data_IF_608401296177
#
_entry.id   IF_608401296177
#
_cell.length_a   1.000
_cell.length_b   1.000
_cell.length_c   1.000
_cell.angle_alpha   90.00
_cell.angle_beta   90.00
_cell.angle_gamma   90.00
#
_symmetry.space_group_name_H-M   'P 1'
#
loop_
_entity.id
_entity.type
_entity.pdbx_description
1 polymer ?
#
# COMPACT_ATOMS: atom_id res chain seq x y z
N UNK A 1 -17.83 -12.17 30.08
CA UNK A 1 -16.83 -12.12 28.79
C UNK A 1 -18.02 -12.70 27.57
N UNK A 2 -18.56 -11.91 26.94
CA UNK A 2 -19.25 -12.29 25.87
C UNK A 2 -18.44 -11.03 24.62
N UNK A 3 -17.61 -11.66 23.79
CA UNK A 3 -16.29 -9.91 23.39
C UNK A 3 -16.42 -9.92 21.89
N UNK A 4 -16.57 -11.06 21.06
CA UNK A 4 -16.47 -11.00 20.07
C UNK A 4 -17.60 -11.56 19.42
N UNK A 5 -18.16 -12.64 19.59
CA UNK A 5 -19.37 -13.42 18.62
C UNK A 5 -20.65 -12.20 18.71
N UNK A 6 -20.50 -11.19 20.03
CA UNK A 6 -21.96 -10.44 20.26
C UNK A 6 -21.54 -8.80 19.36
N UNK A 7 -20.14 -8.74 19.40
CA UNK A 7 -19.78 -7.89 18.23
C UNK A 7 -20.17 -8.19 17.05
N UNK A 8 -19.84 -9.38 16.43
CA UNK A 8 -20.07 -9.31 15.14
C UNK A 8 -21.75 -10.09 14.79
N UNK A 9 -22.87 -10.22 15.62
CA UNK A 9 -23.94 -9.94 15.91
C UNK A 9 -25.03 -8.97 16.01
N UNK A 10 -24.06 -7.60 16.62
CA UNK A 10 -24.33 -6.56 16.47
C UNK A 10 -24.00 -6.01 15.25
N UNK A 11 -22.57 -6.05 15.16
CA UNK A 11 -22.33 -5.60 13.29
C UNK A 11 -22.97 -6.14 12.41
N UNK A 12 -23.73 -7.32 11.98
CA UNK A 12 -24.81 -7.92 10.90
C UNK A 12 -25.74 -7.92 10.78
N UNK A 13 -25.90 -6.61 12.57
CA UNK A 13 -27.85 -6.55 12.41
C UNK A 13 -27.96 -5.02 12.24
N UNK A 14 -26.52 -4.33 12.40
CA UNK A 14 -26.61 -3.03 12.14
C UNK A 14 -26.00 -2.77 10.99
N UNK A 15 -25.19 -3.62 9.94
CA UNK A 15 -24.82 -3.04 8.56
C UNK A 15 -25.64 -3.00 7.31
N UNK A 16 -26.88 -3.30 7.57
CA UNK A 16 -28.00 -2.84 6.25
C UNK A 16 -28.47 -1.41 6.49
N UNK A 17 -27.83 -0.55 7.62
CA UNK A 17 -29.18 0.45 8.05
C UNK A 17 -27.83 1.42 8.22
N UNK A 18 -26.82 0.69 7.89
CA UNK A 18 -25.08 1.62 8.56
C UNK A 18 -24.56 2.54 6.97
N UNK A 19 -24.74 4.08 7.25
CA UNK A 19 -24.81 4.76 6.52
C UNK A 19 -23.25 5.69 6.72
N UNK A 20 -22.40 5.14 5.21
CA UNK A 20 -21.28 5.97 5.83
C UNK A 20 -20.54 7.04 4.91
N UNK A 21 -20.49 8.41 4.87
CA UNK A 21 -20.68 9.45 3.83
C UNK A 21 -19.07 9.19 3.50
N UNK A 22 -18.68 9.30 2.13
CA UNK A 22 -17.62 9.45 1.60
C UNK A 22 -16.59 7.99 2.05
N UNK A 23 -17.32 7.44 1.10
CA UNK A 23 -16.88 5.72 1.00
C UNK A 23 -15.03 5.85 0.94
N UNK A 24 -14.15 5.45 1.31
CA UNK A 24 -12.93 4.73 1.38
C UNK A 24 -12.82 3.76 0.15
N UNK A 25 -11.55 3.43 -0.36
CA UNK A 25 -11.83 1.79 -1.41
C UNK A 25 -11.53 1.11 -0.86
N UNK A 26 -11.65 0.70 0.37
CA UNK A 26 -12.07 -0.18 1.44
C UNK A 26 -13.40 -0.15 1.71
N UNK A 27 -14.20 -0.16 0.93
CA UNK A 27 -15.83 0.43 1.38
C UNK A 27 -16.70 -0.50 2.02
N UNK A 28 -16.23 -2.17 2.18
CA UNK A 28 -16.54 -2.90 3.10
C UNK A 28 -16.44 -2.80 4.39
N UNK A 29 -15.32 -2.51 4.54
CA UNK A 29 -14.58 -2.81 5.87
C UNK A 29 -15.13 -1.21 6.34
N UNK A 30 -14.87 0.08 5.78
CA UNK A 30 -15.46 0.76 6.45
C UNK A 30 -16.70 0.63 6.66
N UNK A 31 -17.84 0.54 6.02
CA UNK A 31 -19.00 0.12 6.78
C UNK A 31 -18.97 -1.14 7.46
N UNK A 32 -18.52 -2.20 7.87
CA UNK A 32 -18.02 -2.92 9.00
C UNK A 32 -18.20 -2.53 10.23
N UNK A 33 -17.21 -1.68 9.72
CA UNK A 33 -15.76 -0.69 11.40
C UNK A 33 -17.18 0.25 11.75
N UNK A 34 -18.04 0.93 10.62
CA UNK A 34 -18.98 1.64 11.34
C UNK A 34 -20.05 1.11 12.19
N UNK A 35 -20.69 -0.02 11.36
CA UNK A 35 -21.52 -1.01 11.88
C UNK A 35 -21.44 -1.42 13.21
N UNK A 36 -20.51 -2.38 13.43
CA UNK A 36 -19.89 -2.08 14.86
C UNK A 36 -19.43 -1.17 16.01
N UNK A 37 -19.41 0.05 15.54
CA UNK A 37 -18.90 0.93 16.25
C UNK A 37 -20.12 1.50 17.47
N UNK A 38 -21.02 1.61 17.16
CA UNK A 38 -22.54 1.63 18.22
C UNK A 38 -22.24 1.01 19.12
N UNK A 39 -21.79 -0.28 19.34
CA UNK A 39 -21.28 -0.93 20.32
C UNK A 39 -21.01 -0.72 21.24
N UNK A 40 -19.79 0.07 21.27
CA UNK A 40 -18.80 0.32 22.30
C UNK A 40 -18.24 2.11 22.17
N UNK A 41 -18.68 2.56 20.64
CA UNK A 41 -17.98 3.83 20.45
C UNK A 41 -19.07 4.63 20.37
N UNK A 42 -19.32 6.11 20.06
CA UNK A 42 -19.90 6.78 19.43
C UNK A 42 -19.75 6.86 18.03
N UNK A 43 -20.69 7.11 17.55
CA UNK A 43 -20.72 7.65 15.68
C UNK A 43 -19.67 8.23 15.15
N UNK A 44 -19.05 7.84 14.16
CA UNK A 44 -17.73 8.32 13.63
C UNK A 44 -16.39 7.94 14.40
N UNK A 45 -16.73 7.81 15.44
CA UNK A 45 -15.56 7.45 16.14
C UNK A 45 -14.55 6.35 15.24
N UNK A 46 -14.98 5.29 14.81
CA UNK A 46 -13.85 4.67 13.97
C UNK A 46 -13.91 5.44 12.48
N UNK A 47 -14.64 5.99 12.02
CA UNK A 47 -13.98 6.55 10.82
C UNK A 47 -12.92 7.26 10.97
N UNK A 48 -13.42 8.54 12.45
CA UNK A 48 -11.76 9.48 12.43
C UNK A 48 -10.38 8.73 13.09
N UNK A 49 -10.46 6.98 13.62
CA UNK A 49 -9.48 6.41 14.29
C UNK A 49 -9.00 6.11 12.48
N UNK A 50 -10.42 4.95 11.77
CA UNK A 50 -9.76 4.79 10.35
C UNK A 50 -9.23 5.86 9.43
N UNK A 51 -9.74 7.26 9.10
CA UNK A 51 -9.70 8.21 8.53
C UNK A 51 -7.82 8.17 9.07
N UNK A 52 -7.77 8.78 10.16
CA UNK A 52 -6.44 9.23 10.63
C UNK A 52 -5.26 7.75 10.80
N UNK A 53 -5.49 6.68 10.82
CA UNK A 53 -4.63 5.95 10.34
C UNK A 53 -4.41 5.24 8.11
N UNK A 54 -5.34 5.59 7.91
CA UNK A 54 -5.57 6.12 6.35
C UNK A 54 -4.33 6.93 6.29
N UNK A 55 -5.01 8.88 6.94
CA UNK A 55 -3.92 9.72 6.70
C UNK A 55 -2.40 9.50 7.37
N UNK A 56 -2.35 8.55 8.17
CA UNK A 56 -0.39 8.46 9.04
C UNK A 56 -0.02 7.38 7.80
N UNK A 57 -1.20 7.11 7.27
CA UNK A 57 -0.75 5.88 6.32
C UNK A 57 -0.27 6.41 4.67
N UNK A 58 -0.75 8.22 5.19
CA UNK A 58 -0.21 9.03 3.75
C UNK A 58 0.78 10.02 4.04
N UNK A 59 0.78 10.84 5.32
CA UNK A 59 2.05 11.17 5.74
C UNK A 59 3.13 10.44 5.59
N UNK A 60 3.32 9.09 6.12
CA UNK A 60 4.23 8.16 5.92
C UNK A 60 4.38 8.44 4.29
N UNK A 61 4.09 8.68 3.60
CA UNK A 61 4.11 8.81 1.95
C UNK A 61 4.86 10.12 1.75
N UNK A 62 4.85 11.43 2.31
CA UNK A 62 5.53 12.35 2.08
C UNK A 62 7.04 12.23 2.79
N UNK A 63 7.22 11.06 3.32
CA UNK A 63 8.33 10.38 3.38
C UNK A 63 9.44 9.43 2.74
N UNK A 64 8.35 9.43 1.74
CA UNK A 64 9.01 8.61 0.45
C UNK A 64 9.05 9.21 -0.53
N UNK A 65 10.38 9.06 -0.88
CA UNK A 65 11.37 8.99 -2.46
C UNK A 65 10.20 8.79 -3.77
N UNK A 66 10.69 9.91 -4.51
CA UNK A 66 9.43 9.89 -5.73
C UNK A 66 9.98 8.62 -6.38
N UNK A 67 10.45 7.42 -5.81
CA UNK A 67 10.65 5.94 -5.91
C UNK A 67 9.24 5.42 -5.90
N UNK A 68 9.45 5.37 -4.30
CA UNK A 68 7.98 4.45 -3.70
C UNK A 68 6.60 5.34 -3.70
N UNK A 69 6.70 6.54 -4.14
CA UNK A 69 5.08 6.96 -5.25
C UNK A 69 4.97 6.08 -5.91
N UNK A 70 6.21 5.85 -7.12
CA UNK A 70 6.35 5.49 -8.31
C UNK A 70 5.73 4.00 -8.23
N UNK A 71 6.33 2.92 -7.59
CA UNK A 71 5.95 1.82 -6.85
C UNK A 71 4.51 1.39 -6.14
N UNK A 72 3.89 2.38 -5.32
CA UNK A 72 2.63 2.16 -4.99
C UNK A 72 1.46 2.60 -6.14
N UNK A 73 2.00 3.66 -7.34
CA UNK A 73 1.15 4.04 -8.24
C UNK A 73 0.97 2.17 -9.41
N UNK A 74 2.12 2.03 -9.57
CA UNK A 74 2.64 0.72 -10.10
C UNK A 74 1.58 -0.47 -9.51
N UNK A 75 1.65 -0.59 -8.59
CA UNK A 75 0.76 -1.71 -7.72
C UNK A 75 -0.71 -1.48 -7.15
N UNK A 76 -1.14 0.10 -7.61
CA UNK A 76 -2.55 0.32 -7.07
C UNK A 76 -3.25 -0.08 -8.07
N UNK A 77 -2.83 -0.97 -9.66
CA UNK A 77 -3.69 -1.51 -10.61
C UNK A 77 -3.28 -3.30 -10.65
N UNK A 78 -2.43 -3.85 -9.74
CA UNK A 78 -2.36 -4.56 -10.03
C UNK A 78 -2.02 -5.30 -8.32
N UNK A 79 -2.40 -6.51 -8.18
CA UNK A 79 -2.05 -7.33 -7.59
C UNK A 79 -0.64 -7.81 -7.07
N UNK A 80 0.25 -8.04 -8.29
CA UNK A 80 1.80 -8.62 -8.30
C UNK A 80 2.38 -7.85 -9.69
N UNK A 81 3.61 -7.77 -9.41
CA UNK A 81 4.65 -7.38 -10.85
C UNK A 81 6.00 -8.24 -10.39
N UNK A 82 6.50 -8.97 -11.40
CA UNK A 82 7.68 -9.40 -12.00
C UNK A 82 8.52 -9.29 -13.22
N UNK A 83 9.70 -8.88 -12.71
CA UNK A 83 10.31 -8.55 -14.05
C UNK A 83 12.12 -8.65 -13.64
N UNK A 84 12.31 -7.86 -14.59
CA UNK A 84 14.03 -7.51 -14.68
C UNK A 84 13.63 -5.94 -14.04
N UNK A 85 15.10 -5.86 -13.42
CA UNK A 85 15.68 -4.55 -12.79
C UNK A 85 15.29 -3.14 -14.15
N UNK A 86 15.99 -3.51 -15.38
CA UNK A 86 15.47 -2.76 -16.21
C UNK A 86 14.24 -2.26 -16.66
N UNK A 87 13.86 -3.40 -17.19
CA UNK A 87 11.77 -3.57 -17.14
C UNK A 87 11.13 -2.58 -15.67
N UNK A 88 11.62 -2.83 -14.88
CA UNK A 88 10.73 -2.29 -13.51
C UNK A 88 11.15 -0.70 -13.72
N UNK A 89 12.38 -0.24 -14.05
CA UNK A 89 13.22 1.23 -14.25
C UNK A 89 12.17 1.77 -15.22
N UNK A 90 12.17 1.37 -16.82
CA UNK A 90 11.47 1.48 -18.07
C UNK A 90 10.31 2.04 -17.46
N UNK A 91 9.69 1.60 -17.20
CA UNK A 91 7.83 1.42 -16.33
C UNK A 91 8.26 2.75 -14.95
N UNK A 92 8.66 2.87 -14.35
CA UNK A 92 8.46 3.24 -13.84
C UNK A 92 9.25 5.16 -13.91
N UNK A 93 9.89 5.23 -14.80
CA UNK A 93 10.21 6.23 -15.39
C UNK A 93 9.72 6.90 -16.75
N UNK A 94 8.70 5.57 -17.28
CA UNK A 94 7.39 6.25 -18.54
C UNK A 94 6.21 6.98 -17.43
N UNK A 95 6.28 6.37 -16.55
CA UNK A 95 4.48 7.35 -15.22
C UNK A 95 5.34 8.23 -14.78
N UNK A 96 6.48 9.02 -14.74
CA UNK A 96 6.97 9.95 -13.77
C UNK A 96 6.98 11.14 -14.73
N UNK A 97 6.50 12.30 -14.01
CA UNK A 97 7.01 13.98 -15.07
C UNK A 97 8.67 14.46 -15.03
N UNK A 98 8.76 14.72 -16.21
CA UNK A 98 9.96 15.33 -16.55
C UNK A 98 10.56 15.91 -15.05
N UNK A 99 9.48 16.72 -14.52
CA UNK A 99 10.54 16.80 -13.23
C UNK A 99 10.57 15.87 -11.78
N UNK A 100 10.07 14.98 -11.74
CA UNK A 100 10.49 13.94 -11.00
C UNK A 100 11.82 12.94 -11.22
N UNK A 101 11.36 12.70 -12.44
CA UNK A 101 12.70 12.05 -13.11
C UNK A 101 14.43 12.69 -12.72
N UNK A 102 14.10 14.45 -12.52
CA UNK A 102 15.37 15.06 -12.44
C UNK A 102 15.18 15.23 -10.50
N UNK A 103 14.61 14.41 -9.48
CA UNK A 103 14.91 14.09 -8.74
C UNK A 103 16.00 13.59 -7.99
N UNK A 104 16.65 14.08 -6.95
CA UNK A 104 18.17 13.30 -6.28
C UNK A 104 17.48 12.31 -5.75
N UNK A 105 16.12 12.13 -5.76
CA UNK A 105 15.98 11.05 -4.94
C UNK A 105 15.45 9.60 -5.98
N UNK A 106 14.79 10.02 -7.55
CA UNK A 106 14.50 9.13 -8.36
C UNK A 106 16.09 8.44 -8.77
N UNK A 107 16.29 7.17 -9.11
CA UNK A 107 17.53 6.20 -9.89
C UNK A 107 17.79 7.00 -11.20
N UNK A 108 18.72 6.99 -11.37
CA UNK A 108 19.24 7.57 -12.53
C UNK A 108 19.53 6.82 -13.32
N UNK A 109 20.02 5.36 -13.07
CA UNK A 109 20.12 4.07 -13.43
C UNK A 109 19.30 2.94 -13.11
N UNK A 110 19.44 1.64 -13.64
CA UNK A 110 19.06 0.49 -13.06
C UNK A 110 19.92 -0.20 -11.58
N UNK A 111 21.02 0.28 -12.04
CA UNK A 111 21.91 -0.35 -11.04
C UNK A 111 21.71 0.66 -9.36
N UNK A 112 21.24 1.57 -9.85
CA UNK A 112 20.89 2.98 -8.49
C UNK A 112 19.72 2.50 -8.12
N UNK A 113 18.81 1.65 -9.08
CA UNK A 113 17.34 1.55 -8.70
C UNK A 113 17.40 0.54 -8.10
N UNK A 114 18.54 -0.35 -7.72
CA UNK A 114 18.37 -1.49 -6.45
C UNK A 114 18.87 -1.45 -5.31
N UNK A 115 19.66 -0.40 -5.23
CA UNK A 115 20.46 0.30 -3.93
C UNK A 115 19.10 1.03 -3.23
N UNK A 116 18.45 1.64 -4.00
CA UNK A 116 17.06 2.49 -3.62
C UNK A 116 16.13 1.93 -3.11
N UNK A 117 15.61 1.03 -3.87
CA UNK A 117 14.47 -0.36 -3.39
C UNK A 117 15.27 -0.76 -2.07
N UNK A 118 15.89 -1.42 -1.49
CA UNK A 118 16.67 -1.78 -0.68
C UNK A 118 16.59 -0.66 0.54
N UNK A 119 16.86 0.41 0.28
CA UNK A 119 16.44 1.71 1.12
C UNK A 119 15.11 2.23 1.11
N UNK A 120 14.03 1.82 0.65
CA UNK A 120 13.14 2.10 0.94
C UNK A 120 11.72 0.71 1.05
N UNK A 121 12.38 -0.07 1.35
CA UNK A 121 11.71 -1.53 1.36
C UNK A 121 11.34 -1.66 3.07
N UNK A 122 12.05 -1.22 3.73
CA UNK A 122 11.33 -1.27 5.46
C UNK A 122 9.81 -0.22 5.18
N UNK A 123 10.06 0.83 4.50
CA UNK A 123 8.25 1.60 4.31
C UNK A 123 7.73 0.98 3.61
N UNK A 124 7.95 0.64 2.21
CA UNK A 124 6.77 -0.52 1.33
C UNK A 124 6.51 -1.52 2.01
N UNK A 125 6.87 -2.42 3.13
CA UNK A 125 6.80 -3.26 3.73
C UNK A 125 5.52 -2.94 4.93
N UNK A 126 5.77 -1.62 5.45
CA UNK A 126 5.04 -1.47 6.21
C UNK A 126 3.58 -0.59 5.56
N UNK A 127 3.48 -0.71 4.54
CA UNK A 127 2.25 -0.06 3.43
C UNK A 127 2.00 -1.43 2.72
N UNK A 128 2.18 -2.47 3.59
CA UNK A 128 2.01 -4.03 2.98
C UNK A 128 2.21 -4.29 1.32
N UNK A 129 3.65 -3.49 0.93
CA UNK A 129 4.28 -3.53 -0.63
C UNK A 129 5.39 -4.66 -0.29
N UNK A 130 5.64 -6.02 -0.71
CA UNK A 130 6.88 -6.89 -0.51
C UNK A 130 7.30 -6.61 -1.52
N UNK A 131 9.02 -6.76 -1.66
CA UNK A 131 10.22 -6.22 -2.91
C UNK A 131 10.38 -7.47 -2.45
N UNK A 132 11.01 -8.19 -3.52
CA UNK A 132 11.95 -9.32 -3.17
C UNK A 132 12.63 -10.09 -4.55
N UNK A 133 13.80 -10.21 -4.37
CA UNK A 133 14.79 -9.96 -5.62
C UNK A 133 15.34 -12.01 -5.36
N UNK A 134 14.90 -12.32 -6.73
CA UNK A 134 15.36 -13.86 -6.68
C UNK A 134 16.81 -14.01 -7.82
N UNK A 135 17.53 -14.29 -7.80
CA UNK A 135 19.27 -14.56 -8.46
C UNK A 135 18.58 -16.09 -9.26
N UNK A 136 18.49 -15.64 -10.98
CA UNK A 136 18.68 -16.84 -11.43
C UNK A 136 19.63 -17.95 -11.23
N UNK A 137 19.29 -19.04 -11.32
CA UNK A 137 20.73 -20.24 -10.38
C UNK A 137 21.44 -20.44 -11.84
N UNK A 138 21.29 -20.09 -13.35
CA UNK A 138 22.27 -19.81 -14.23
C UNK A 138 23.28 -18.85 -14.33
N UNK A 139 24.26 -19.80 -15.25
CA UNK A 139 25.14 -18.63 -15.62
C UNK A 139 24.87 -17.01 -16.33
N UNK A 140 24.03 -16.96 -16.39
CA UNK A 140 23.12 -15.37 -16.53
C UNK A 140 22.80 -14.76 -15.08
N UNK A 141 23.80 -13.91 -14.69
CA UNK A 141 23.17 -13.69 -13.21
C UNK A 141 22.06 -12.45 -13.12
N UNK A 142 21.05 -12.37 -13.51
CA UNK A 142 20.52 -11.24 -13.91
C UNK A 142 18.74 -11.73 -12.83
N UNK A 143 18.82 -10.87 -12.11
CA UNK A 143 18.21 -11.26 -10.45
C UNK A 143 16.77 -10.73 -11.38
N UNK A 144 15.93 -11.67 -10.91
CA UNK A 144 14.30 -10.84 -11.21
C UNK A 144 13.67 -10.06 -9.43
N UNK A 145 13.21 -9.13 -9.97
CA UNK A 145 12.10 -8.09 -9.14
C UNK A 145 11.18 -8.64 -9.38
N UNK A 146 10.31 -8.90 -7.95
CA UNK A 146 8.71 -9.44 -7.70
C UNK A 146 8.43 -8.37 -6.68
N UNK A 147 7.73 -7.88 -6.96
CA UNK A 147 6.59 -6.95 -5.91
C UNK A 147 5.21 -7.29 -5.80
N UNK A 148 4.91 -7.55 -4.47
CA UNK A 148 3.41 -8.09 -4.29
C UNK A 148 2.80 -7.14 -2.96
N UNK A 149 1.63 -7.18 -3.22
CA UNK A 149 0.39 -6.81 -1.95
C UNK A 149 0.74 -7.92 -1.07
N UNK A 150 1.15 -7.54 0.19
CA UNK A 150 0.73 -8.40 1.63
C UNK A 150 -0.41 -8.33 1.95
N UNK A 151 -1.23 -9.45 1.82
CA UNK A 151 -2.30 -9.53 2.12
C UNK A 151 -2.90 -9.65 3.70
#
# INVERSE_FOLDING_TARGET
MAGLLDLILHGSKMLPDTVVKGLPRMADFALWGAAIESAHWKDGTFMDAYGANIASAMADVLDVDDLGVAIIELMSTRPQWSGKATELFEILLQRQTPGQRRSRQFPTDPRHLSEQLNRINPVLRRRGIIVERVRAPTKDRTATITITLAG
#
